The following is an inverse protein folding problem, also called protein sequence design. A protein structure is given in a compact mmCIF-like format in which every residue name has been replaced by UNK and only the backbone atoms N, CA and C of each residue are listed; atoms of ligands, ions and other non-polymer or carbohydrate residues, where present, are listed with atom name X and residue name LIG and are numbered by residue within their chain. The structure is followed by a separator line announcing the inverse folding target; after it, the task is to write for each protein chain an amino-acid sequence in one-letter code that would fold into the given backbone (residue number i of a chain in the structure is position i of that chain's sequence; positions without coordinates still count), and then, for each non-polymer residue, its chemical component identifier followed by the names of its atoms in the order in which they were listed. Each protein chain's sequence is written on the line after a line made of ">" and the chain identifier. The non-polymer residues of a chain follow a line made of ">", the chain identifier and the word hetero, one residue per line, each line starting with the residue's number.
data_IF_487097370583
#
_entry.id   IF_487097370583
#
_cell.length_a   1.000
_cell.length_b   1.000
_cell.length_c   1.000
_cell.angle_alpha   90.00
_cell.angle_beta   90.00
_cell.angle_gamma   90.00
#
_symmetry.space_group_name_H-M   'P 1'
#
loop_
_entity.id
_entity.type
_entity.pdbx_description
1 polymer ?
#
# COMPACT_ATOMS: atom_id res chain seq x y z
N UNK A 1 -36.58 -18.43 -4.05
CA UNK A 1 -35.37 -20.07 -3.25
C UNK A 1 -34.59 -19.03 -2.79
N UNK A 2 -33.91 -17.96 -2.21
CA UNK A 2 -32.99 -17.49 -2.12
C UNK A 2 -33.20 -15.78 -0.93
N UNK A 3 -33.87 -16.11 0.22
CA UNK A 3 -34.40 -14.93 1.37
C UNK A 3 -34.11 -15.66 2.56
N UNK A 4 -33.96 -16.67 2.69
CA UNK A 4 -34.36 -17.02 4.08
C UNK A 4 -32.62 -17.43 4.70
N UNK A 5 -32.01 -17.16 4.19
CA UNK A 5 -30.05 -17.45 5.00
C UNK A 5 -29.87 -16.05 5.99
N UNK A 6 -30.65 -14.62 5.52
CA UNK A 6 -30.39 -13.08 5.68
C UNK A 6 -31.57 -13.15 7.58
N UNK A 7 -32.33 -13.81 7.67
CA UNK A 7 -33.37 -13.84 8.81
C UNK A 7 -32.94 -14.64 9.83
N UNK A 8 -31.98 -15.20 9.96
CA UNK A 8 -31.04 -15.87 11.16
C UNK A 8 -30.61 -15.14 11.82
N UNK A 9 -29.77 -14.32 11.51
CA UNK A 9 -28.29 -13.37 11.81
C UNK A 9 -28.93 -12.32 12.69
N UNK A 10 -30.41 -11.72 12.23
CA UNK A 10 -30.82 -11.11 12.58
C UNK A 10 -31.72 -10.82 14.14
N UNK A 11 -32.15 -12.24 14.23
CA UNK A 11 -32.73 -12.91 15.24
C UNK A 11 -31.95 -12.98 16.28
N UNK A 12 -30.84 -13.47 15.92
CA UNK A 12 -29.23 -13.00 17.10
C UNK A 12 -29.22 -12.32 17.70
N UNK A 13 -29.65 -11.29 17.66
CA UNK A 13 -29.60 -9.48 18.23
C UNK A 13 -30.62 -9.29 18.62
N UNK A 14 -31.83 -9.44 18.24
CA UNK A 14 -32.83 -8.83 18.91
C UNK A 14 -32.74 -9.39 19.87
N UNK A 15 -32.60 -10.85 20.40
CA UNK A 15 -32.78 -11.41 22.26
C UNK A 15 -31.82 -11.05 22.92
N UNK A 16 -30.99 -10.38 22.82
CA UNK A 16 -30.11 -9.88 23.95
C UNK A 16 -30.63 -8.31 24.34
N UNK A 17 -30.62 -8.83 25.61
CA UNK A 17 -31.20 -6.93 26.37
C UNK A 17 -29.93 -6.37 27.02
N UNK A 18 -29.25 -5.54 25.94
CA UNK A 18 -28.65 -4.22 26.04
C UNK A 18 -28.52 -3.32 26.78
N UNK A 19 -28.42 -3.93 28.39
CA UNK A 19 -28.75 -2.60 29.36
C UNK A 19 -27.28 -2.04 29.09
N UNK A 20 -27.48 -0.79 28.33
CA UNK A 20 -25.91 -0.46 27.99
C UNK A 20 -25.23 0.46 29.67
N UNK A 21 -26.07 0.40 30.45
CA UNK A 21 -25.99 1.07 31.67
C UNK A 21 -24.79 0.12 33.03
N UNK A 22 -24.47 -1.01 32.32
CA UNK A 22 -23.58 -1.98 33.49
C UNK A 22 -22.16 -1.42 33.66
N UNK A 23 -22.01 -1.92 35.00
CA UNK A 23 -20.68 -1.52 35.56
C UNK A 23 -19.66 -2.07 35.20
N UNK A 24 -18.19 -1.97 35.29
CA UNK A 24 -16.96 -2.91 34.64
C UNK A 24 -17.13 -3.83 35.03
N UNK A 25 -17.66 -4.22 36.26
CA UNK A 25 -17.61 -5.94 37.13
C UNK A 25 -18.63 -6.85 36.34
N UNK A 26 -19.62 -6.49 35.22
CA UNK A 26 -20.30 -7.38 35.19
C UNK A 26 -19.94 -7.41 33.24
N UNK A 27 -19.31 -6.56 33.02
CA UNK A 27 -18.63 -6.51 31.83
C UNK A 27 -17.05 -7.70 31.66
N UNK A 28 -16.55 -7.55 33.03
CA UNK A 28 -15.60 -8.94 33.36
C UNK A 28 -16.34 -9.96 33.72
N UNK A 29 -17.23 -9.94 34.17
CA UNK A 29 -18.36 -11.28 34.43
C UNK A 29 -18.61 -11.80 33.13
N UNK A 30 -18.97 -11.37 32.36
CA UNK A 30 -19.53 -11.58 30.92
C UNK A 30 -17.80 -12.53 30.48
N UNK A 31 -17.24 -11.34 30.44
CA UNK A 31 -15.77 -12.14 29.27
C UNK A 31 -15.49 -13.26 30.58
N UNK A 32 -15.46 -13.26 31.57
CA UNK A 32 -15.22 -14.44 32.03
C UNK A 32 -16.07 -15.75 31.79
N UNK A 33 -17.30 -15.37 31.36
CA UNK A 33 -18.08 -16.63 31.43
C UNK A 33 -18.25 -16.90 29.78
N UNK A 34 -17.91 -16.41 28.89
CA UNK A 34 -17.40 -16.05 27.40
C UNK A 34 -15.67 -17.35 27.70
N UNK A 35 -15.24 -17.30 28.41
CA UNK A 35 -13.86 -17.85 28.51
C UNK A 35 -13.95 -19.10 28.71
N UNK A 36 -15.42 -19.25 29.79
CA UNK A 36 -15.48 -20.58 30.67
C UNK A 36 -16.18 -21.31 29.70
N UNK A 37 -17.14 -20.84 28.45
CA UNK A 37 -17.74 -21.40 27.66
C UNK A 37 -17.06 -22.07 26.46
N UNK A 38 -15.50 -21.51 26.25
CA UNK A 38 -14.30 -21.63 25.74
C UNK A 38 -14.16 -22.41 26.01
N UNK A 39 -13.49 -23.10 27.39
CA UNK A 39 -12.51 -23.41 28.09
C UNK A 39 -13.41 -25.08 28.60
N UNK A 40 -14.62 -25.05 28.50
CA UNK A 40 -15.39 -25.98 28.35
C UNK A 40 -16.47 -26.55 27.74
N UNK A 41 -15.99 -26.36 26.00
CA UNK A 41 -16.54 -27.04 25.38
C UNK A 41 -15.44 -28.28 25.09
N UNK A 42 -16.40 -29.54 25.17
CA UNK A 42 -15.30 -30.57 24.54
C UNK A 42 -14.80 -30.64 23.69
N UNK A 43 -13.08 -31.19 23.42
CA UNK A 43 -12.48 -30.90 22.33
C UNK A 43 -12.82 -31.53 21.31
N UNK A 44 -12.65 -31.23 19.72
CA UNK A 44 -13.77 -31.92 18.58
C UNK A 44 -12.16 -32.97 18.75
N UNK A 45 -13.12 -34.72 19.10
CA UNK A 45 -12.16 -35.60 18.95
C UNK A 45 -11.92 -35.95 16.96
N UNK A 46 -10.81 -35.27 16.99
CA UNK A 46 -9.73 -36.13 15.51
C UNK A 46 -9.55 -37.43 16.26
N UNK A 47 -10.15 -37.92 15.21
CA UNK A 47 -10.31 -39.96 14.96
C UNK A 47 -9.61 -39.62 14.26
N UNK A 48 -7.87 -40.35 14.35
CA UNK A 48 -7.19 -40.73 13.03
C UNK A 48 -7.97 -41.53 12.05
N UNK A 49 -8.47 -41.40 10.55
CA UNK A 49 -8.42 -41.94 9.91
C UNK A 49 -7.87 -42.99 9.60
N UNK A 50 -7.98 -44.19 10.27
CA UNK A 50 -6.58 -45.49 10.15
C UNK A 50 -6.90 -45.94 8.71
N UNK A 51 -5.81 -46.27 7.90
CA UNK A 51 -5.28 -46.54 6.68
C UNK A 51 -5.66 -47.45 6.30
N UNK A 52 -6.72 -48.34 7.36
CA UNK A 52 -6.90 -49.57 7.32
C UNK A 52 -8.36 -49.63 7.08
N UNK A 53 -9.03 -48.47 6.84
CA UNK A 53 -10.82 -48.82 6.09
C UNK A 53 -10.91 -48.61 4.84
N UNK A 54 -9.28 -48.10 4.22
CA UNK A 54 -9.56 -48.17 2.52
C UNK A 54 -9.15 -49.79 1.83
N UNK A 55 -8.32 -50.44 2.44
CA UNK A 55 -8.29 -51.67 2.38
C UNK A 55 -9.05 -53.06 2.43
N UNK A 56 -10.22 -52.64 3.30
CA UNK A 56 -11.41 -53.86 3.19
C UNK A 56 -12.34 -53.81 1.64
N UNK A 57 -12.39 -51.82 1.64
CA UNK A 57 -12.91 -52.24 0.04
C UNK A 57 -12.30 -51.93 -1.03
N UNK A 58 -11.25 -52.78 -0.93
CA UNK A 58 -10.55 -52.90 -2.62
C UNK A 58 -10.67 -54.62 -2.49
N UNK A 59 -10.40 -55.39 -1.36
CA UNK A 59 -10.66 -56.49 -1.29
C UNK A 59 -11.51 -57.63 -1.84
N UNK A 60 -12.87 -56.38 -2.51
CA UNK A 60 -14.42 -57.10 -2.84
C UNK A 60 -14.36 -57.00 -4.72
N UNK A 61 -13.37 -56.71 -5.28
CA UNK A 61 -13.35 -56.93 -7.15
C UNK A 61 -12.28 -57.75 -7.49
N UNK A 62 -12.61 -58.89 -8.08
CA UNK A 62 -11.76 -59.56 -8.72
C UNK A 62 -11.28 -59.11 -9.96
N UNK A 63 -9.59 -58.76 -9.52
CA UNK A 63 -9.39 -57.85 -10.75
C UNK A 63 -8.31 -59.02 -11.22
N UNK A 64 -8.47 -59.86 -12.55
CA UNK A 64 -7.55 -60.93 -13.11
C UNK A 64 -5.95 -60.05 -13.43
N UNK A 65 -4.83 -61.25 -13.24
CA UNK A 65 -3.62 -61.09 -12.87
C UNK A 65 -2.87 -60.34 -13.65
N UNK A 66 -3.39 -59.47 -14.54
CA UNK A 66 -2.46 -58.76 -15.84
C UNK A 66 -2.27 -57.41 -15.33
N UNK A 67 -2.15 -57.16 -14.43
CA UNK A 67 -2.02 -55.71 -13.81
C UNK A 67 -0.73 -55.76 -12.96
N UNK A 68 -0.22 -56.33 -12.85
CA UNK A 68 0.85 -56.50 -11.31
C UNK A 68 2.68 -56.05 -11.73
N UNK A 69 2.27 -55.43 -13.06
CA UNK A 69 3.88 -54.94 -13.30
C UNK A 69 3.92 -53.69 -13.54
N UNK A 70 2.61 -52.69 -13.27
CA UNK A 70 3.18 -51.30 -13.17
C UNK A 70 3.02 -50.73 -11.86
N UNK A 71 2.60 -51.63 -10.66
CA UNK A 71 3.12 -51.02 -9.25
C UNK A 71 4.43 -50.68 -9.14
N UNK A 72 5.28 -51.74 -9.08
CA UNK A 72 6.47 -52.05 -9.00
C UNK A 72 7.64 -50.81 -9.78
N UNK A 73 7.39 -50.02 -11.04
CA UNK A 73 8.25 -48.87 -10.88
C UNK A 73 7.61 -47.69 -10.40
N UNK A 74 6.39 -47.48 -9.58
CA UNK A 74 6.25 -46.62 -8.90
C UNK A 74 6.50 -46.32 -7.83
N UNK A 75 7.24 -47.63 -6.98
CA UNK A 75 7.33 -47.63 -5.36
C UNK A 75 9.18 -47.67 -5.11
N UNK A 76 10.29 -47.45 -6.57
CA UNK A 76 11.05 -47.78 -6.71
C UNK A 76 11.66 -46.21 -6.79
N UNK A 77 10.92 -44.92 -6.90
CA UNK A 77 11.44 -43.53 -6.84
C UNK A 77 11.08 -42.75 -5.78
N UNK A 78 10.94 -43.51 -4.68
CA UNK A 78 10.38 -42.41 -3.20
C UNK A 78 11.63 -42.79 -2.41
N UNK A 79 12.38 -43.50 -2.62
CA UNK A 79 14.10 -43.61 -1.51
C UNK A 79 14.60 -43.11 -1.45
N UNK A 80 15.02 -41.49 -2.56
CA UNK A 80 15.51 -41.11 -2.43
C UNK A 80 15.65 -40.12 -1.24
N UNK A 81 16.48 -39.69 -0.15
CA UNK A 81 16.21 -38.84 0.44
C UNK A 81 16.33 -37.55 -0.05
N UNK A 82 14.55 -36.78 -0.13
CA UNK A 82 14.62 -35.59 -0.71
C UNK A 82 15.62 -34.60 0.20
N UNK A 83 16.62 -34.59 -0.80
CA UNK A 83 17.79 -33.56 0.21
C UNK A 83 16.93 -32.36 -0.13
N UNK A 84 16.29 -32.05 0.84
CA UNK A 84 15.48 -30.97 1.93
C UNK A 84 16.86 -29.92 1.43
N UNK A 85 16.12 -29.02 0.31
CA UNK A 85 17.31 -27.81 0.83
C UNK A 85 17.05 -26.90 2.00
N UNK A 86 18.49 -26.70 2.44
CA UNK A 86 18.72 -25.89 3.94
C UNK A 86 17.07 -25.21 3.76
N UNK A 87 16.39 -25.30 4.56
CA UNK A 87 15.54 -24.11 4.70
C UNK A 87 16.11 -22.61 4.90
N UNK A 88 15.36 -22.02 4.19
CA UNK A 88 15.79 -21.19 3.44
C UNK A 88 15.45 -19.98 4.81
N UNK A 89 16.63 -19.06 5.45
CA UNK A 89 16.53 -18.64 6.64
C UNK A 89 15.82 -17.11 5.68
N UNK A 90 15.42 -16.39 6.24
CA UNK A 90 15.04 -14.57 6.05
C UNK A 90 16.38 -14.17 5.96
N UNK A 91 17.07 -14.49 6.88
CA UNK A 91 18.57 -13.83 7.15
C UNK A 91 19.40 -13.86 6.05
N UNK A 92 19.58 -14.99 5.22
CA UNK A 92 20.05 -15.00 4.26
C UNK A 92 19.32 -15.01 2.81
N UNK A 93 18.45 -14.59 2.60
CA UNK A 93 17.08 -13.39 1.80
C UNK A 93 17.85 -12.35 1.80
N UNK A 94 17.79 -11.60 3.08
CA UNK A 94 18.40 -10.61 3.31
C UNK A 94 19.03 -9.88 2.77
N UNK A 95 20.00 -10.74 3.43
CA UNK A 95 21.77 -10.70 2.86
C UNK A 95 22.43 -10.68 1.62
N UNK A 96 21.11 -11.78 0.47
CA UNK A 96 21.55 -11.91 -0.99
C UNK A 96 20.93 -10.60 -1.85
N UNK A 97 19.42 -10.49 -0.66
CA UNK A 97 18.69 -9.32 -1.52
C UNK A 97 19.44 -7.63 -1.60
N UNK A 98 20.34 -7.48 -0.46
CA UNK A 98 20.77 -6.80 0.06
C UNK A 98 22.72 -6.21 -1.22
N UNK A 99 22.99 -7.11 -1.35
CA UNK A 99 24.19 -7.28 -2.28
C UNK A 99 24.33 -6.43 -3.60
N UNK A 100 22.59 -6.93 -3.80
CA UNK A 100 22.73 -6.70 -5.06
C UNK A 100 22.48 -4.94 -6.33
N UNK A 101 23.85 -4.90 -6.95
CA UNK A 101 23.82 -3.36 -7.08
C UNK A 101 22.95 -2.54 -8.21
N UNK A 102 22.20 -3.52 -9.02
CA UNK A 102 21.35 -3.49 -10.03
C UNK A 102 20.08 -4.48 -9.48
N UNK A 103 19.14 -3.91 -10.65
CA UNK A 103 17.78 -4.96 -10.63
C UNK A 103 17.08 -4.66 -11.84
N UNK A 104 16.60 -5.45 -12.25
CA UNK A 104 15.06 -5.76 -13.66
C UNK A 104 14.29 -6.12 -12.85
N UNK A 105 13.02 -5.67 -13.17
CA UNK A 105 11.32 -6.30 -12.58
C UNK A 105 10.62 -5.74 -13.24
N UNK A 106 9.85 -6.64 -13.46
CA UNK A 106 8.00 -6.14 -13.22
C UNK A 106 7.39 -5.92 -12.59
N UNK A 107 6.65 -4.63 -12.43
CA UNK A 107 5.63 -4.69 -11.88
C UNK A 107 4.13 -4.80 -11.78
N UNK A 108 3.19 -4.81 -11.55
CA UNK A 108 1.59 -4.49 -11.22
C UNK A 108 1.03 -3.94 -10.30
N UNK A 109 0.64 -2.71 -10.62
CA UNK A 109 -0.20 -1.85 -9.10
C UNK A 109 -1.71 -1.60 -9.58
N UNK A 110 -1.93 -2.35 -8.73
CA UNK A 110 -3.92 -1.86 -8.56
C UNK A 110 -4.14 -1.27 -7.29
N UNK A 111 -4.90 -0.21 -8.11
CA UNK A 111 -5.93 0.76 -7.17
C UNK A 111 -6.95 0.50 -7.12
N UNK A 112 -7.49 0.25 -6.06
CA UNK A 112 -9.45 -0.28 -6.03
C UNK A 112 -9.82 1.42 -6.77
N UNK A 113 -11.07 0.49 -7.75
CA UNK A 113 -11.78 1.32 -8.81
C UNK A 113 -10.80 1.77 -9.96
N UNK A 114 -9.66 1.44 -10.16
CA UNK A 114 -8.73 1.81 -11.38
C UNK A 114 -8.14 0.24 -11.84
N UNK A 115 -8.11 0.86 -13.47
CA UNK A 115 -7.70 -0.79 -14.57
C UNK A 115 -6.01 -0.67 -13.31
N UNK A 116 -5.30 -2.11 -13.55
CA UNK A 116 -4.42 -2.26 -13.33
C UNK A 116 -3.08 -1.55 -14.35
N UNK A 117 -2.11 -1.48 -13.58
CA UNK A 117 -1.11 -0.50 -14.61
C UNK A 117 0.21 -1.62 -14.22
N UNK A 118 0.32 -2.26 -15.20
CA UNK A 118 2.00 -2.45 -15.91
C UNK A 118 3.37 -1.79 -15.84
N UNK A 119 4.25 -1.86 -15.43
CA UNK A 119 5.53 -1.20 -15.23
C UNK A 119 6.64 -1.99 -15.81
N UNK A 120 7.73 -2.22 -16.10
CA UNK A 120 9.05 -2.28 -15.75
C UNK A 120 9.83 -1.76 -15.43
N UNK A 121 10.52 -1.66 -14.40
CA UNK A 121 11.83 -1.21 -13.36
C UNK A 121 12.97 -1.79 -13.28
N UNK A 122 13.79 -0.52 -13.37
CA UNK A 122 15.12 -0.56 -13.10
C UNK A 122 16.03 -0.07 -12.29
N UNK A 123 16.76 -0.48 -10.91
CA UNK A 123 17.36 0.38 -10.51
C UNK A 123 18.90 -0.34 -10.40
N UNK A 124 19.28 1.15 -10.78
CA UNK A 124 21.17 1.27 -10.46
C UNK A 124 21.50 1.55 -8.88
N UNK A 125 22.30 1.26 -8.39
CA UNK A 125 22.71 2.21 -7.28
C UNK A 125 23.69 3.09 -7.58
N UNK A 126 23.45 4.03 -7.01
CA UNK A 126 23.36 4.26 -5.34
C UNK A 126 21.78 4.50 -5.52
N UNK A 127 21.57 5.41 -6.79
CA UNK A 127 19.81 5.70 -6.39
C UNK A 127 19.41 5.71 -8.03
N UNK A 128 19.75 5.22 -8.61
CA UNK A 128 18.46 5.46 -10.01
C UNK A 128 17.73 4.81 -10.01
N UNK A 129 16.52 5.15 -10.44
CA UNK A 129 15.25 4.42 -10.69
C UNK A 129 14.62 4.83 -11.95
N UNK A 130 14.24 3.85 -13.05
CA UNK A 130 13.55 3.87 -14.09
C UNK A 130 12.40 3.34 -13.95
N UNK A 131 11.04 3.63 -14.28
CA UNK A 131 9.81 3.04 -14.36
C UNK A 131 9.36 3.14 -15.74
N UNK A 132 8.95 2.28 -17.08
CA UNK A 132 8.46 2.25 -17.68
C UNK A 132 6.88 1.81 -17.81
N UNK A 133 6.01 2.57 -18.13
CA UNK A 133 4.54 2.24 -18.29
C UNK A 133 4.17 2.05 -19.94
N UNK A 134 2.98 2.08 -20.37
CA UNK A 134 2.34 2.05 -22.28
C UNK A 134 2.41 3.65 -22.26
N UNK A 135 3.45 3.70 -22.86
CA UNK A 135 3.79 5.53 -23.47
C UNK A 135 4.33 6.19 -22.55
N UNK A 136 4.79 5.69 -20.92
CA UNK A 136 5.30 6.87 -20.39
C UNK A 136 6.32 6.54 -19.51
N UNK A 137 7.30 7.07 -19.68
CA UNK A 137 8.91 6.98 -18.80
C UNK A 137 8.98 7.85 -17.21
N UNK A 138 9.20 7.76 -16.29
CA UNK A 138 9.74 8.06 -15.53
C UNK A 138 11.44 7.41 -14.85
N UNK A 139 11.93 8.57 -15.15
CA UNK A 139 13.64 8.58 -14.54
C UNK A 139 13.99 9.14 -13.22
N UNK A 140 14.53 8.95 -12.25
CA UNK A 140 14.55 9.65 -11.11
C UNK A 140 16.33 9.14 -10.81
N UNK A 141 16.98 10.28 -10.52
CA UNK A 141 18.18 10.89 -10.13
C UNK A 141 18.40 11.33 -8.51
N UNK A 142 18.09 10.81 -8.02
CA UNK A 142 18.46 11.72 -6.25
C UNK A 142 19.38 12.15 -5.85
N UNK A 143 20.37 11.63 -6.51
CA UNK A 143 21.96 12.15 -6.23
C UNK A 143 22.33 13.54 -7.03
N UNK A 144 21.50 13.40 -7.78
CA UNK A 144 21.92 15.11 -8.98
C UNK A 144 20.15 15.90 -8.25
N UNK A 145 19.32 15.16 -7.71
CA UNK A 145 17.86 15.83 -7.31
C UNK A 145 17.02 16.27 -8.15
N UNK A 146 17.07 15.61 -9.58
CA UNK A 146 16.35 15.47 -10.34
C UNK A 146 15.61 14.19 -10.65
N UNK A 147 14.11 14.70 -11.42
CA UNK A 147 13.28 13.44 -11.58
C UNK A 147 12.62 13.78 -13.13
N UNK A 148 12.48 13.12 -14.37
CA UNK A 148 12.17 13.77 -15.60
C UNK A 148 10.59 12.57 -16.04
N UNK A 149 9.97 12.62 -16.57
CA UNK A 149 8.80 12.07 -16.76
C UNK A 149 8.49 12.51 -17.90
N UNK A 150 8.62 11.49 -18.97
CA UNK A 150 8.62 11.26 -20.32
C UNK A 150 7.59 10.58 -20.90
N UNK A 151 6.48 11.54 -21.50
CA UNK A 151 5.45 11.08 -22.73
C UNK A 151 5.90 11.08 -23.97
N UNK A 152 5.78 10.10 -24.32
CA UNK A 152 6.82 9.09 -25.33
C UNK A 152 5.27 9.49 -26.50
N UNK A 153 4.19 9.55 -26.12
CA UNK A 153 3.38 9.78 -27.14
C UNK A 153 2.90 10.99 -27.85
N UNK A 154 2.96 11.73 -26.61
CA UNK A 154 2.89 13.34 -26.72
C UNK A 154 4.19 14.48 -27.23
N UNK A 155 5.43 13.57 -26.89
CA UNK A 155 6.70 14.12 -26.86
C UNK A 155 7.34 15.18 -26.06
N UNK A 156 6.39 14.79 -24.59
CA UNK A 156 6.52 15.78 -23.80
C UNK A 156 7.31 15.29 -22.39
N UNK A 157 8.16 16.05 -22.05
CA UNK A 157 9.10 16.02 -21.04
C UNK A 157 8.42 17.24 -19.86
N UNK A 158 8.10 16.41 -18.65
CA UNK A 158 8.65 17.13 -17.59
C UNK A 158 9.28 16.99 -16.59
N UNK A 159 10.28 18.08 -16.42
CA UNK A 159 11.52 17.93 -15.47
C UNK A 159 11.13 18.38 -14.04
N UNK A 160 11.27 17.35 -12.92
CA UNK A 160 10.97 17.63 -11.52
C UNK A 160 12.29 17.75 -10.71
N UNK A 161 12.47 19.58 -10.83
CA UNK A 161 13.44 19.84 -9.34
C UNK A 161 13.31 19.57 -8.23
N UNK A 162 13.81 18.52 -7.60
CA UNK A 162 13.92 18.25 -5.96
C UNK A 162 14.27 18.95 -5.02
N UNK A 163 13.49 20.44 -4.12
CA UNK A 163 14.12 20.91 -3.69
C UNK A 163 14.25 20.67 -2.22
N UNK A 164 14.88 20.97 -1.08
CA UNK A 164 14.65 21.06 0.25
C UNK A 164 14.27 19.31 0.97
N UNK A 165 15.01 18.79 0.08
CA UNK A 165 14.91 16.86 0.43
C UNK A 165 15.34 16.80 2.55
N UNK A 166 14.26 16.17 3.05
CA UNK A 166 15.14 16.01 4.35
C UNK A 166 15.68 15.46 4.67
N UNK A 167 16.91 15.40 5.46
CA UNK A 167 17.80 14.70 5.68
C UNK A 167 17.54 13.58 6.05
N UNK A 168 16.66 12.76 6.17
CA UNK A 168 15.65 11.23 6.60
C UNK A 168 15.81 10.66 4.99
N UNK A 169 15.41 11.53 3.98
CA UNK A 169 15.33 11.43 2.82
C UNK A 169 16.68 11.33 2.37
N UNK A 170 17.89 11.95 2.49
CA UNK A 170 18.99 11.74 2.17
C UNK A 170 19.64 10.12 1.74
N UNK A 171 19.52 9.38 3.15
CA UNK A 171 20.69 8.78 3.30
C UNK A 171 19.37 7.29 2.18
N UNK A 172 18.43 7.22 1.30
CA UNK A 172 18.14 6.04 1.04
C UNK A 172 16.81 6.27 1.24
N UNK A 173 15.27 6.50 0.27
CA UNK A 173 14.05 6.90 0.57
C UNK A 173 13.10 5.96 1.13
N UNK A 174 12.57 6.70 1.95
CA UNK A 174 10.72 5.53 2.36
C UNK A 174 10.21 5.34 1.20
N UNK A 175 9.97 6.47 0.58
CA UNK A 175 8.89 7.18 -0.15
C UNK A 175 9.01 6.80 -2.09
N UNK A 176 10.01 7.24 -2.15
CA UNK A 176 10.24 7.43 -3.52
C UNK A 176 11.43 6.46 -4.50
N UNK A 177 11.85 5.39 -3.51
CA UNK A 177 12.70 4.09 -3.86
C UNK A 177 12.11 3.11 -3.58
N UNK A 178 10.99 2.82 -4.26
CA UNK A 178 10.11 1.06 -4.04
C UNK A 178 11.23 -0.27 -3.57
N UNK A 179 12.85 -0.56 -4.46
CA UNK A 179 12.83 -1.47 -4.36
C UNK A 179 14.26 -1.02 -3.32
N UNK A 180 14.79 0.23 -3.02
CA UNK A 180 15.63 0.16 -1.43
C UNK A 180 14.33 0.61 -0.55
N UNK A 181 13.11 0.32 -0.84
CA UNK A 181 12.05 0.51 0.41
C UNK A 181 12.12 -0.71 1.29
N UNK A 182 11.83 -1.93 0.24
CA UNK A 182 11.56 -2.76 0.54
C UNK A 182 12.81 -3.75 1.10
N UNK A 183 13.94 -3.39 0.58
CA UNK A 183 15.31 -3.31 1.50
C UNK A 183 15.38 -3.30 2.95
N UNK A 184 14.97 -1.48 2.92
CA UNK A 184 14.47 -1.24 4.41
C UNK A 184 13.68 -2.03 5.42
N UNK A 185 12.59 -2.54 5.07
CA UNK A 185 11.62 -2.88 5.27
C UNK A 185 12.03 -4.38 5.62
N UNK A 186 12.73 -5.14 4.95
CA UNK A 186 13.20 -6.18 5.16
C UNK A 186 14.23 -6.28 6.22
N UNK A 187 14.91 -5.66 6.36
CA UNK A 187 16.32 -5.17 7.19
C UNK A 187 15.58 -4.92 8.35
N UNK A 188 14.26 -4.10 8.40
CA UNK A 188 14.01 -3.56 9.87
C UNK A 188 13.22 -4.41 10.21
N UNK A 189 12.72 -5.39 9.55
CA UNK A 189 11.60 -6.68 10.08
C UNK A 189 13.04 -7.65 10.69
N UNK A 190 14.27 -7.74 10.24
CA UNK A 190 15.30 -9.18 10.61
C UNK A 190 16.02 -8.28 12.12
N UNK A 191 15.87 -6.88 12.27
CA UNK A 191 16.97 -6.07 13.15
C UNK A 191 15.67 -5.85 14.49
N UNK A 192 14.26 -5.96 14.24
CA UNK A 192 13.58 -5.65 15.13
C UNK A 192 12.79 -6.65 15.80
N UNK A 193 12.86 -7.29 17.46
CA UNK A 193 12.96 -8.56 17.79
C UNK A 193 11.00 -8.20 17.80
N UNK A 194 10.35 -7.26 17.61
CA UNK A 194 8.86 -7.60 17.59
C UNK A 194 8.03 -7.47 16.54
N UNK A 195 9.08 -7.22 14.82
CA UNK A 195 8.79 -7.62 14.12
C UNK A 195 7.79 -8.75 13.76
N UNK A 196 6.86 -8.94 13.03
CA UNK A 196 6.20 -10.17 12.55
C UNK A 196 6.21 -10.93 11.69
N UNK A 197 7.39 -11.63 11.53
CA UNK A 197 7.32 -12.21 10.52
C UNK A 197 7.18 -13.93 10.27
N UNK A 198 6.32 -14.53 9.31
CA UNK A 198 5.36 -15.55 9.59
C UNK A 198 5.99 -16.27 8.26
N UNK A 199 6.92 -17.85 8.56
CA UNK A 199 7.47 -18.30 7.38
C UNK A 199 6.24 -18.97 6.92
N UNK A 200 6.10 -18.60 5.17
CA UNK A 200 4.63 -19.51 4.76
C UNK A 200 4.36 -20.85 4.23
N UNK A 201 6.05 -21.22 4.66
CA UNK A 201 6.57 -22.76 4.18
C UNK A 201 7.05 -23.06 2.40
N UNK A 202 7.30 -23.57 1.49
CA UNK A 202 7.69 -23.96 0.29
C UNK A 202 6.26 -24.20 -0.69
N UNK A 203 6.62 -23.69 -2.11
CA UNK A 203 5.69 -23.78 -3.19
C UNK A 203 6.39 -23.41 -4.42
N UNK A 204 5.89 -23.94 -5.70
CA UNK A 204 6.37 -23.87 -6.48
C UNK A 204 5.82 -22.24 -7.33
N UNK A 205 6.46 -21.50 -8.22
CA UNK A 205 5.65 -20.48 -8.62
C UNK A 205 6.43 -19.86 -9.90
N UNK A 206 6.17 -20.41 -11.29
CA UNK A 206 6.72 -20.17 -12.07
C UNK A 206 7.29 -20.92 -12.47
N UNK A 207 7.55 -22.03 -12.26
CA UNK A 207 8.70 -23.44 -12.38
C UNK A 207 9.59 -22.95 -11.53
N UNK A 208 10.03 -21.84 -10.30
CA UNK A 208 10.83 -22.05 -9.30
C UNK A 208 10.29 -22.55 -7.75
N UNK A 209 10.70 -23.29 -6.92
CA UNK A 209 10.78 -23.63 -5.52
C UNK A 209 11.11 -22.33 -4.91
N UNK A 210 10.26 -22.00 -4.32
CA UNK A 210 9.95 -20.94 -3.68
C UNK A 210 9.52 -20.93 -2.00
N UNK A 211 10.44 -20.67 -1.02
CA UNK A 211 10.14 -20.04 0.16
C UNK A 211 9.53 -18.71 0.60
N UNK A 212 8.32 -18.49 1.10
CA UNK A 212 7.56 -17.55 1.55
C UNK A 212 7.81 -16.96 3.09
N UNK A 213 7.34 -15.79 2.71
CA UNK A 213 7.88 -15.22 4.28
C UNK A 213 6.73 -13.82 3.50
N UNK A 214 6.36 -13.71 5.25
CA UNK A 214 5.01 -12.97 5.52
C UNK A 214 5.64 -11.71 6.33
N UNK A 215 5.34 -10.36 6.11
CA UNK A 215 5.75 -9.16 6.95
C UNK A 215 4.51 -8.71 7.44
N UNK A 216 3.91 -8.84 8.27
CA UNK A 216 3.06 -7.76 8.85
C UNK A 216 3.73 -6.47 9.30
N UNK A 217 4.14 -5.66 8.20
CA UNK A 217 4.09 -3.93 8.62
C UNK A 217 2.33 -3.35 8.49
N UNK A 218 2.35 -2.69 9.91
CA UNK A 218 1.44 -1.60 9.68
C UNK A 218 1.81 -1.00 8.82
N UNK A 219 0.13 -0.85 7.91
CA UNK A 219 -0.55 -0.31 6.79
C UNK A 219 0.16 -0.65 5.68
N UNK A 220 1.15 -1.52 5.57
CA UNK A 220 1.95 -2.34 4.75
C UNK A 220 2.25 -4.16 4.52
N UNK A 221 1.62 -4.60 4.81
CA UNK A 221 1.64 -6.11 4.68
C UNK A 221 2.09 -6.35 3.28
N UNK A 222 3.62 -6.77 3.58
CA UNK A 222 4.42 -7.69 2.38
C UNK A 222 4.39 -9.39 2.55
N UNK A 223 4.79 -9.86 1.36
CA UNK A 223 4.61 -11.23 1.31
C UNK A 223 5.64 -11.40 0.29
N UNK A 224 7.34 -12.02 0.48
CA UNK A 224 8.31 -12.02 -0.28
C UNK A 224 9.03 -13.39 -0.56
N UNK A 225 8.38 -13.93 -1.70
CA UNK A 225 9.05 -15.44 -2.23
C UNK A 225 10.14 -15.49 -2.91
N UNK A 226 10.98 -16.07 -1.91
CA UNK A 226 12.46 -16.66 -2.55
C UNK A 226 12.94 -17.59 -2.98
N UNK A 227 13.48 -17.94 -4.21
CA UNK A 227 14.26 -19.02 -4.54
C UNK A 227 14.67 -20.15 -3.69
N UNK A 228 14.67 -20.81 -3.26
CA UNK A 228 15.17 -21.79 -2.70
C UNK A 228 16.80 -21.97 -2.70
N UNK A 229 17.11 -21.89 -4.16
CA UNK A 229 18.37 -22.31 -4.40
C UNK A 229 19.46 -20.97 -4.48
N UNK A 230 19.08 -19.83 -5.34
CA UNK A 230 19.71 -18.44 -5.41
C UNK A 230 19.58 -17.70 -4.26
N UNK A 231 18.44 -17.62 -3.37
CA UNK A 231 18.25 -16.91 -2.23
C UNK A 231 17.32 -15.89 -2.64
N UNK A 232 16.97 -15.61 -3.96
CA UNK A 232 16.71 -14.17 -4.08
C UNK A 232 15.33 -14.00 -4.38
N UNK A 233 14.62 -12.85 -4.35
CA UNK A 233 13.47 -12.89 -4.43
C UNK A 233 12.94 -13.00 -6.04
N UNK A 234 11.46 -13.89 -6.00
CA UNK A 234 11.12 -14.22 -7.53
C UNK A 234 9.87 -13.53 -7.48
N UNK A 235 9.42 -13.17 -6.39
CA UNK A 235 8.05 -12.59 -6.44
C UNK A 235 7.64 -11.53 -4.72
N UNK A 236 7.63 -10.66 -4.99
CA UNK A 236 7.21 -9.56 -4.00
C UNK A 236 5.48 -9.09 -3.83
N UNK A 237 4.73 -8.96 -2.91
CA UNK A 237 3.34 -8.94 -2.59
C UNK A 237 3.29 -7.74 -2.17
N UNK A 238 2.78 -7.01 -2.12
CA UNK A 238 2.60 -5.61 -1.27
C UNK A 238 0.97 -4.90 -0.95
N UNK A 239 0.49 -4.93 -0.23
CA UNK A 239 -1.10 -4.14 -0.04
C UNK A 239 -0.85 -2.89 0.77
N UNK A 240 -0.73 -1.98 0.30
CA UNK A 240 -1.24 -0.82 0.99
C UNK A 240 -2.91 -0.28 1.56
N UNK A 241 -2.85 -0.90 3.03
CA UNK A 241 -4.09 -0.53 3.37
C UNK A 241 -4.44 0.41 3.83
N UNK A 242 -5.64 1.18 3.28
CA UNK A 242 -6.21 2.38 3.37
C UNK A 242 -7.03 2.75 2.01
N UNK A 243 -7.84 3.65 2.11
CA UNK A 243 -8.70 4.27 0.92
C UNK A 243 -7.72 4.89 -0.37
N UNK A 244 -7.45 4.70 -1.25
CA UNK A 244 -7.94 3.46 -1.62
C UNK A 244 -6.93 2.20 -1.24
N UNK A 245 -7.35 1.25 -1.46
CA UNK A 245 -6.54 -0.02 -1.39
C UNK A 245 -5.50 -0.43 -2.65
N UNK A 246 -4.42 -0.34 -2.20
CA UNK A 246 -3.42 -0.33 -3.29
C UNK A 246 -2.65 -2.00 -3.36
N UNK A 247 -2.39 -2.75 -4.41
CA UNK A 247 -1.80 -3.71 -3.83
C UNK A 247 -0.73 -3.77 -5.02
N UNK A 248 0.56 -4.19 -4.81
CA UNK A 248 1.85 -3.75 -6.06
C UNK A 248 2.17 -5.67 -6.01
N UNK A 249 2.54 -6.00 -7.12
CA UNK A 249 2.84 -7.52 -7.58
C UNK A 249 4.65 -7.27 -8.25
N UNK A 250 5.60 -7.13 -7.51
CA UNK A 250 6.74 -7.32 -8.38
C UNK A 250 7.45 -9.08 -8.49
N UNK A 251 7.20 -9.33 -9.81
CA UNK A 251 8.16 -10.40 -10.59
C UNK A 251 8.97 -10.00 -11.26
N UNK A 252 9.82 -11.65 -11.83
CA UNK A 252 10.77 -11.67 -13.59
C UNK A 252 12.12 -10.95 -13.30
N UNK A 253 12.31 -10.81 -11.25
CA UNK A 253 13.74 -10.61 -10.76
C UNK A 253 14.87 -10.60 -11.94
N UNK A 254 15.71 -9.59 -11.99
CA UNK A 254 17.08 -10.02 -12.81
C UNK A 254 17.81 -9.27 -11.52
N UNK A 255 18.74 -9.31 -11.24
CA UNK A 255 19.63 -8.80 -10.38
C UNK A 255 21.08 -8.83 -10.86
N UNK A 256 21.98 -8.00 -10.60
CA UNK A 256 23.19 -7.75 -10.73
C UNK A 256 23.40 -7.73 -12.24
N UNK A 257 22.42 -7.32 -12.96
CA UNK A 257 22.66 -7.53 -14.58
C UNK A 257 23.25 -5.85 -14.54
N UNK A 258 24.06 -5.90 -15.87
CA UNK A 258 24.59 -4.91 -16.36
C UNK A 258 23.79 -3.92 -17.03
N UNK A 259 23.33 -2.73 -16.50
CA UNK A 259 22.89 -2.11 -17.28
C UNK A 259 23.04 -1.00 -17.95
N UNK A 260 23.04 -0.50 -18.62
CA UNK A 260 23.54 0.68 -19.53
C UNK A 260 23.14 2.11 -18.23
N UNK A 261 24.03 2.99 -18.08
CA UNK A 261 23.82 3.97 -17.01
C UNK A 261 23.07 5.15 -18.04
N UNK A 262 23.34 5.42 -19.61
CA UNK A 262 22.12 6.09 -20.52
C UNK A 262 20.94 5.58 -20.08
N UNK A 263 20.35 4.83 -19.70
CA UNK A 263 18.99 4.09 -19.45
C UNK A 263 18.60 5.01 -18.36
N UNK A 264 19.28 5.71 -17.36
CA UNK A 264 19.22 6.18 -16.47
C UNK A 264 19.36 8.38 -16.41
N UNK A 265 19.31 8.23 -17.38
CA UNK A 265 19.92 9.80 -17.96
C UNK A 265 18.76 10.68 -18.10
N UNK A 266 18.95 11.85 -16.63
CA UNK A 266 17.97 12.42 -17.08
C UNK A 266 18.16 13.92 -17.49
N UNK A 267 18.47 13.71 -18.45
CA UNK A 267 18.98 15.06 -20.06
C UNK A 267 17.60 14.25 -20.56
N UNK A 268 16.80 15.59 -21.05
CA UNK A 268 15.62 15.03 -22.06
C UNK A 268 16.00 14.93 -23.27
N UNK A 269 15.61 13.62 -24.06
CA UNK A 269 15.80 13.49 -25.62
C UNK A 269 15.63 14.57 -26.22
N UNK A 270 16.26 14.87 -27.10
CA UNK A 270 15.72 15.71 -28.47
C UNK A 270 14.28 15.48 -29.15
N UNK A 271 14.01 16.92 -29.43
CA UNK A 271 12.60 16.65 -30.19
C UNK A 271 11.16 16.70 -29.07
N UNK A 272 11.31 16.54 -27.50
CA UNK A 272 10.36 16.73 -26.44
C UNK A 272 10.21 18.04 -26.27
N UNK A 273 9.03 18.53 -26.26
CA UNK A 273 8.13 19.82 -25.45
C UNK A 273 8.39 20.00 -23.86
N UNK A 274 9.49 20.41 -23.43
CA UNK A 274 10.06 20.85 -21.92
C UNK A 274 9.03 21.61 -20.94
N UNK A 275 8.50 21.00 -19.53
CA UNK A 275 8.55 21.65 -18.72
C UNK A 275 9.11 21.76 -17.62
N UNK A 276 9.82 22.68 -16.34
CA UNK A 276 10.06 22.64 -15.42
C UNK A 276 9.32 22.81 -13.81
N UNK A 277 9.23 21.67 -13.27
CA UNK A 277 8.39 21.91 -11.94
C UNK A 277 9.59 22.42 -11.14
N UNK A 278 9.40 22.56 -9.63
CA UNK A 278 10.01 23.06 -8.44
C UNK A 278 9.46 22.01 -7.68
N UNK A 279 9.20 20.88 -7.13
CA UNK A 279 9.20 20.13 -6.18
C UNK A 279 9.44 20.48 -4.46
N UNK A 280 8.94 21.20 -3.50
CA UNK A 280 9.45 21.05 -2.72
C UNK A 280 9.34 19.90 -1.56
N UNK A 281 10.71 19.12 -1.02
CA UNK A 281 10.20 17.78 -0.37
C UNK A 281 10.38 18.18 0.99
N UNK A 282 9.93 19.36 1.37
CA UNK A 282 10.18 19.79 3.30
C UNK A 282 8.66 19.00 3.99
N UNK A 283 8.78 19.13 4.69
CA UNK A 283 7.49 18.61 5.68
C UNK A 283 6.03 19.73 5.17
N UNK A 284 5.46 19.26 4.33
CA UNK A 284 4.04 20.13 4.55
C UNK A 284 3.98 20.31 5.87
N UNK A 285 3.54 21.50 5.46
CA UNK A 285 3.07 22.52 6.83
C UNK A 285 1.29 23.29 6.36
N UNK A 286 0.50 23.75 7.73
CA UNK A 286 -0.49 24.08 7.84
C UNK A 286 -1.11 25.19 6.62
N UNK A 287 0.32 26.03 5.75
CA UNK A 287 0.09 26.98 5.73
C UNK A 287 0.11 26.52 4.33
N UNK A 288 0.58 25.80 3.52
CA UNK A 288 0.45 24.81 2.39
C UNK A 288 -0.92 24.13 2.25
N UNK A 289 -1.44 23.49 3.04
CA UNK A 289 -2.95 22.96 3.17
C UNK A 289 -4.08 24.93 3.30
N UNK A 290 -3.71 25.30 3.60
CA UNK A 290 -4.49 26.82 3.17
C UNK A 290 -4.39 27.31 2.47
N UNK A 291 -3.29 27.37 1.77
CA UNK A 291 -3.20 27.74 0.18
C UNK A 291 -3.72 26.60 -0.81
N UNK A 292 -3.64 25.07 -0.83
CA UNK A 292 -4.74 24.13 -1.49
C UNK A 292 -5.80 24.29 -1.04
N UNK A 293 -6.77 24.59 0.27
CA UNK A 293 -7.94 24.72 -0.13
C UNK A 293 -8.39 26.11 -0.67
N UNK A 294 -8.04 27.52 -0.41
CA UNK A 294 -8.17 28.76 -1.61
C UNK A 294 -7.81 28.09 -2.72
N UNK A 295 -6.98 27.61 -3.69
CA UNK A 295 -7.29 26.52 -4.73
C UNK A 295 -8.22 25.89 -5.55
N UNK A 296 -8.37 25.11 -4.15
CA UNK A 296 -9.88 24.23 -4.40
C UNK A 296 -11.09 24.96 -4.49
N UNK A 297 -11.17 26.20 -3.68
CA UNK A 297 -12.28 26.95 -3.59
C UNK A 297 -12.17 27.63 -4.74
N UNK A 298 -11.12 28.24 -5.62
CA UNK A 298 -11.58 29.36 -6.40
C UNK A 298 -11.46 28.25 -7.92
N UNK A 299 -11.44 26.60 -7.72
CA UNK A 299 -11.96 25.88 -8.93
C UNK A 299 -13.40 25.35 -8.87
N UNK A 300 -13.90 25.52 -7.89
CA UNK A 300 -14.88 24.97 -7.79
C UNK A 300 -15.87 26.03 -6.93
N UNK A 301 -15.63 27.24 -7.84
CA UNK A 301 -16.49 28.35 -7.59
C UNK A 301 -17.01 28.66 -6.23
N UNK A 302 -16.22 28.67 -5.11
CA UNK A 302 -16.67 29.00 -3.77
C UNK A 302 -16.64 27.13 -2.79
N UNK A 303 -16.73 26.35 -3.61
CA UNK A 303 -16.78 25.47 -2.77
C UNK A 303 -15.31 24.33 -2.19
N UNK A 304 -15.54 24.00 -0.99
CA UNK A 304 -14.75 23.44 -0.75
C UNK A 304 -14.60 22.05 -1.24
N UNK A 305 -13.61 21.26 -1.27
CA UNK A 305 -13.41 19.46 -1.56
C UNK A 305 -14.69 19.00 -0.61
N UNK A 306 -14.87 17.79 -1.28
CA UNK A 306 -15.55 16.92 -0.19
C UNK A 306 -14.70 15.80 0.52
N UNK A 307 -13.36 15.75 0.48
CA UNK A 307 -12.46 15.11 1.65
C UNK A 307 -11.48 15.31 0.90
N UNK A 308 -10.50 14.47 1.62
CA UNK A 308 -9.10 14.08 1.38
C UNK A 308 -8.71 12.36 0.97
N UNK A 309 -10.16 12.14 0.65
CA UNK A 309 -9.49 10.66 -0.04
C UNK A 309 -9.23 10.45 -1.83
N UNK A 310 -9.06 9.42 -2.24
CA UNK A 310 -8.70 9.49 -3.61
C UNK A 310 -9.90 10.14 -4.33
N UNK A 311 -10.93 9.66 -4.25
CA UNK A 311 -12.48 9.72 -4.84
C UNK A 311 -12.41 11.51 -4.41
N UNK A 312 -12.43 12.43 -3.42
CA UNK A 312 -12.69 13.28 -3.38
C UNK A 312 -11.06 14.33 -4.41
N UNK A 313 -10.32 13.78 -4.68
CA UNK A 313 -8.75 13.90 -5.01
C UNK A 313 -9.14 13.80 -6.55
N UNK A 314 -9.61 13.22 -6.66
CA UNK A 314 -9.84 12.43 -8.14
C UNK A 314 -11.05 13.57 -8.65
N UNK A 315 -12.05 14.09 -7.79
CA UNK A 315 -13.24 15.03 -8.48
C UNK A 315 -12.75 16.02 -8.60
N UNK A 316 -12.01 16.62 -7.43
CA UNK A 316 -11.05 17.69 -8.08
C UNK A 316 -10.19 18.33 -9.07
N UNK A 317 -9.23 17.11 -9.17
CA UNK A 317 -8.25 16.49 -10.60
C UNK A 317 -8.89 17.23 -11.50
N UNK A 318 -10.28 15.99 -11.72
CA UNK A 318 -11.49 15.72 -12.33
C UNK A 318 -11.88 17.97 -12.84
N UNK A 319 -11.99 18.56 -12.65
CA UNK A 319 -13.02 19.70 -11.80
C UNK A 319 -11.74 20.80 -12.41
N UNK A 320 -10.10 20.87 -11.89
CA UNK A 320 -8.85 21.25 -12.51
C UNK A 320 -8.70 21.43 -13.69
N UNK A 321 -8.62 20.14 -14.18
CA UNK A 321 -8.07 19.70 -15.66
C UNK A 321 -9.40 20.20 -16.74
N UNK A 322 -11.02 20.28 -16.29
CA UNK A 322 -11.83 21.01 -17.28
C UNK A 322 -11.79 22.71 -17.22
N UNK A 323 -11.43 23.20 -15.98
CA UNK A 323 -11.26 24.10 -15.94
C UNK A 323 -10.33 25.06 -16.69
N UNK A 324 -8.91 24.38 -16.66
CA UNK A 324 -7.72 24.72 -16.98
C UNK A 324 -7.61 24.42 -18.90
N UNK A 325 -8.68 23.98 -19.30
CA UNK A 325 -8.43 23.42 -20.74
C UNK A 325 -7.31 22.12 -20.63
N UNK A 326 -7.11 21.57 -19.74
CA UNK A 326 -5.93 20.68 -19.48
C UNK A 326 -6.65 19.38 -20.19
N UNK A 327 -6.10 18.70 -21.14
CA UNK A 327 -6.14 17.03 -21.78
C UNK A 327 -4.93 16.85 -22.42
N UNK A 328 -5.18 15.67 -23.16
CA UNK A 328 -4.30 14.78 -23.47
C UNK A 328 -3.14 15.61 -24.95
N UNK A 329 -3.69 16.34 -25.63
CA UNK A 329 -3.18 16.96 -26.23
C UNK A 329 -2.25 18.01 -25.84
N UNK A 330 -3.07 19.57 -25.29
CA UNK A 330 -2.69 20.37 -24.45
C UNK A 330 -1.91 19.87 -23.50
N UNK A 331 -1.97 19.01 -22.49
CA UNK A 331 -1.84 19.01 -21.25
C UNK A 331 -1.44 20.25 -20.75
N UNK A 332 -0.48 20.04 -19.28
CA UNK A 332 -0.64 21.56 -18.54
C UNK A 332 0.61 22.09 -18.80
N UNK A 333 0.55 23.36 -18.46
CA UNK A 333 1.51 24.19 -18.43
C UNK A 333 2.38 24.02 -17.52
N UNK A 334 3.52 24.70 -17.48
CA UNK A 334 4.50 25.09 -15.64
C UNK A 334 3.76 25.57 -14.94
N UNK A 335 3.04 26.62 -15.18
CA UNK A 335 2.19 27.60 -14.09
C UNK A 335 0.73 26.33 -13.71
N UNK A 336 0.12 25.28 -14.33
CA UNK A 336 -0.86 24.44 -14.19
C UNK A 336 -0.12 23.15 -13.08
N UNK A 337 1.05 23.08 -13.58
CA UNK A 337 1.82 21.82 -12.41
C UNK A 337 2.36 22.25 -11.51
N UNK A 338 3.16 23.67 -11.64
CA UNK A 338 3.35 24.13 -9.75
C UNK A 338 2.21 24.18 -9.10
N UNK A 339 0.59 24.88 -9.87
CA UNK A 339 -0.44 24.63 -9.06
C UNK A 339 -0.79 23.10 -8.55
N UNK A 340 -0.48 22.63 -9.38
CA UNK A 340 -1.32 20.90 -9.09
C UNK A 340 -0.56 20.41 -7.46
N UNK A 341 1.21 20.73 -7.76
CA UNK A 341 2.36 20.47 -6.65
C UNK A 341 1.59 20.88 -5.45
N UNK A 342 1.28 22.37 -5.58
CA UNK A 342 0.81 22.87 -4.18
C UNK A 342 -0.24 22.82 -3.52
N UNK A 343 -1.12 22.21 -4.61
CA UNK A 343 -2.32 21.36 -3.82
C UNK A 343 -2.05 19.81 -3.46
N UNK A 344 -1.31 19.00 -4.12
CA UNK A 344 -0.90 17.84 -3.46
C UNK A 344 -0.19 18.04 -2.17
N UNK A 345 1.02 18.91 -2.23
CA UNK A 345 1.15 19.81 -0.84
C UNK A 345 0.65 19.77 0.48
N UNK A 346 -0.47 20.85 0.17
CA UNK A 346 -1.57 20.69 1.19
C UNK A 346 -2.07 19.73 1.74
N UNK A 347 -2.84 18.91 1.01
CA UNK A 347 -2.91 17.68 1.29
C UNK A 347 -2.16 16.53 2.01
N UNK A 348 -1.08 16.72 1.18
CA UNK A 348 0.13 15.83 1.93
C UNK A 348 0.27 16.67 3.68
N UNK A 349 0.23 17.47 3.94
CA UNK A 349 -0.52 17.97 5.50
C UNK A 349 -1.12 17.04 6.34
N UNK A 350 -2.38 16.80 5.80
CA UNK A 350 -3.48 16.18 6.04
C UNK A 350 -3.12 14.74 6.38
N UNK A 351 -2.29 14.24 4.97
CA UNK A 351 -1.58 12.54 4.83
C UNK A 351 -0.88 12.45 6.20
N UNK A 352 -0.34 13.62 6.40
CA UNK A 352 1.19 13.53 7.66
C UNK A 352 1.08 13.54 9.28
N UNK A 353 0.07 14.42 9.14
CA UNK A 353 -0.72 14.03 10.87
C UNK A 353 -0.71 12.84 11.52
N UNK A 354 -0.07 13.25 13.09
CA UNK A 354 0.16 11.54 13.42
C UNK A 354 -0.66 10.43 13.16
N UNK A 355 -0.55 9.52 13.34
CA UNK A 355 -1.59 8.10 13.63
C UNK A 355 -2.03 8.23 14.59
N UNK A 356 -3.49 8.31 14.90
CA UNK A 356 -4.46 8.58 16.08
C UNK A 356 -4.90 9.62 16.36
N UNK A 357 -4.26 11.00 15.78
CA UNK A 357 -4.88 12.55 15.78
C UNK A 357 -5.99 12.43 15.64
N UNK A 358 -6.94 13.31 16.13
CA UNK A 358 -8.10 13.41 16.51
C UNK A 358 -8.06 14.62 15.26
N UNK A 359 -8.74 14.25 13.74
CA UNK A 359 -8.84 15.01 13.25
C UNK A 359 -10.08 14.55 12.23
N UNK A 360 -10.94 15.87 11.81
CA UNK A 360 -12.25 15.97 11.42
C UNK A 360 -12.43 16.76 10.19
N UNK A 361 -12.95 16.23 9.43
CA UNK A 361 -13.49 17.38 7.82
C UNK A 361 -14.82 17.69 7.77
N UNK A 362 -15.42 18.82 8.10
CA UNK A 362 -16.83 18.85 6.97
C UNK A 362 -16.46 20.62 6.04
N UNK A 363 -15.49 20.27 5.21
CA UNK A 363 -15.87 21.34 4.02
C UNK A 363 -16.64 20.60 3.02
N UNK A 364 -17.55 19.32 2.92
CA UNK A 364 -18.30 19.38 2.31
C UNK A 364 -19.41 20.13 2.65
N UNK A 365 -19.84 20.49 1.11
CA UNK A 365 -21.19 21.76 0.95
C UNK A 365 -20.74 23.28 2.19
N UNK A 366 -19.79 23.42 2.37
CA UNK A 366 -18.92 24.86 3.19
C UNK A 366 -18.76 25.54 1.67
N UNK A 367 -19.05 26.80 1.92
CA UNK A 367 -18.66 28.38 1.04
C UNK A 367 -18.09 28.92 1.38
N UNK A 368 -17.09 29.25 0.55
CA UNK A 368 -15.82 30.15 1.16
C UNK A 368 -16.33 31.42 1.60
N UNK A 369 -15.47 32.29 2.51
CA UNK A 369 -15.74 33.09 3.58
C UNK A 369 -17.07 33.51 4.28
N UNK A 370 -17.33 32.31 5.04
CA UNK A 370 -17.99 31.72 5.86
C UNK A 370 -17.23 31.90 7.42
N UNK A 371 -17.38 32.87 8.00
CA UNK A 371 -16.31 33.31 9.43
C UNK A 371 -16.66 32.09 10.35
N UNK A 372 -17.94 31.54 10.25
CA UNK A 372 -18.46 30.93 11.39
C UNK A 372 -18.61 29.53 11.07
N UNK A 373 -18.00 28.89 9.80
CA UNK A 373 -18.32 27.61 9.27
C UNK A 373 -16.91 26.97 9.16
N UNK A 374 -16.51 25.96 10.90
CA UNK A 374 -15.63 25.11 10.52
C UNK A 374 -14.92 24.30 9.34
N UNK A 375 -14.43 24.33 8.81
CA UNK A 375 -14.12 23.23 7.50
C UNK A 375 -13.11 22.14 7.93
N UNK A 376 -11.98 21.91 8.90
CA UNK A 376 -11.04 21.05 9.79
C UNK A 376 -10.02 21.58 10.27
N UNK A 377 -10.36 20.34 11.29
CA UNK A 377 -10.05 20.35 13.02
C UNK A 377 -9.28 19.78 13.28
N UNK A 378 -8.03 19.79 14.23
CA UNK A 378 -7.51 19.01 14.54
C UNK A 378 -6.38 18.97 15.85
N UNK A 379 -6.66 18.11 16.03
CA UNK A 379 -5.45 18.12 17.76
C UNK A 379 -4.11 17.66 17.47
N UNK A 380 -3.18 19.16 17.40
CA UNK A 380 -1.65 19.29 16.79
C UNK A 380 -0.82 18.20 18.16
N UNK A 381 0.13 17.47 18.18
CA UNK A 381 0.77 16.44 18.93
C UNK A 381 1.17 16.95 20.10
N UNK A 382 0.81 16.39 21.01
CA UNK A 382 1.17 17.62 22.69
C UNK A 382 0.15 18.57 22.86
N UNK A 383 -0.67 19.00 21.94
CA UNK A 383 -1.34 20.15 22.33
C UNK A 383 -2.75 19.72 22.92
N UNK A 384 -3.15 20.51 23.88
CA UNK A 384 -4.27 20.15 24.42
C UNK A 384 -5.32 20.98 24.03
N UNK A 385 -4.78 22.17 22.99
CA UNK A 385 -6.08 22.50 21.83
C UNK A 385 -6.13 21.57 20.74
N UNK A 386 -7.24 22.26 19.75
CA UNK A 386 -7.70 21.57 18.94
C UNK A 386 -7.13 23.13 17.84
N UNK A 387 -6.82 23.00 16.96
CA UNK A 387 -6.54 24.00 15.27
C UNK A 387 -7.79 23.82 14.90
N UNK A 388 -8.51 24.77 14.89
CA UNK A 388 -10.28 24.71 13.62
C UNK A 388 -9.68 25.75 12.31
N UNK A 389 -9.75 25.19 11.50
CA UNK A 389 -9.96 26.01 9.94
C UNK A 389 -10.87 26.81 9.85
N UNK A 390 -11.44 27.81 10.08
CA UNK A 390 -12.86 28.08 9.04
C UNK A 390 -13.12 28.31 7.33
N UNK A 391 -14.02 28.14 6.95
CA UNK A 391 -14.42 28.48 5.50
C UNK A 391 -13.79 29.97 5.19
N UNK A 392 -13.63 30.82 6.22
CA UNK A 392 -12.77 32.11 5.39
C UNK A 392 -11.43 32.03 5.35
N UNK A 393 -10.97 30.54 5.30
CA UNK A 393 -9.52 30.39 5.83
C UNK A 393 -8.41 30.97 7.21
N UNK A 394 -9.60 31.63 7.98
CA UNK A 394 -8.72 31.60 9.66
C UNK A 394 -8.58 30.72 10.21
N UNK A 395 -7.78 30.59 11.25
CA UNK A 395 -7.24 29.49 12.20
C UNK A 395 -7.47 29.98 13.20
N UNK A 396 -8.26 29.27 14.45
CA UNK A 396 -8.55 29.48 15.39
C UNK A 396 -8.35 28.38 16.54
N UNK A 397 -7.94 28.50 17.24
CA UNK A 397 -7.18 27.51 18.53
C UNK A 397 -8.55 27.62 19.65
N UNK A 398 -9.09 26.50 19.64
CA UNK A 398 -10.34 25.86 20.74
C UNK A 398 -10.07 24.78 21.53
N UNK A 399 -10.61 25.21 22.60
CA UNK A 399 -10.51 23.94 23.89
C UNK A 399 -11.35 22.43 23.48
N UNK A 400 -12.56 22.67 23.08
CA UNK A 400 -13.50 21.73 22.37
C UNK A 400 -13.54 21.63 21.01
N UNK A 401 -13.55 20.64 20.41
CA UNK A 401 -13.98 20.22 18.91
C UNK A 401 -14.93 21.05 18.35
N UNK A 402 -15.34 21.42 17.41
CA UNK A 402 -16.28 21.78 16.72
C UNK A 402 -17.74 20.83 16.92
N UNK A 403 -18.58 20.86 17.16
CA UNK A 403 -20.06 20.12 16.81
C UNK A 403 -20.92 20.44 15.46
N UNK A 404 -20.16 19.85 14.05
CA UNK A 404 -20.82 19.73 12.90
C UNK A 404 -21.51 18.36 12.55
N UNK A 405 -22.69 18.66 12.27
CA UNK A 405 -23.53 17.15 11.79
C UNK A 405 -22.43 16.44 10.49
N UNK A 406 -22.35 17.37 9.83
CA UNK A 406 -21.82 16.40 8.47
C UNK A 406 -20.21 16.15 8.62
N UNK A 407 -19.77 16.31 9.77
CA UNK A 407 -18.15 16.23 9.90
C UNK A 407 -17.71 14.62 9.79
N UNK A 408 -17.16 14.36 8.73
CA UNK A 408 -16.06 12.81 8.57
C UNK A 408 -14.86 12.92 9.73
N UNK A 409 -15.10 12.06 10.29
CA UNK A 409 -13.05 11.73 11.02
C UNK A 409 -12.51 11.60 9.81
N UNK A 410 -11.58 11.72 9.72
CA UNK A 410 -10.28 11.28 8.95
C UNK A 410 -9.83 10.39 9.57
N UNK A 411 -9.63 9.02 9.21
CA UNK A 411 -9.43 7.89 9.94
C UNK A 411 -8.13 7.51 9.21
N UNK A 412 -7.01 6.97 10.46
CA UNK A 412 -5.69 7.22 10.34
C UNK A 412 -4.92 5.41 10.43
#
# INVERSE_FOLDING_TARGET
>A
MHEESNNEWSRLFEQLPVDLSSSEQQRESAKLRALDVFDNQPTPHWQPVTLQAIGRTLMKYKIPHGIAAMVFIAAGFWLMPLVSAPALALDELIDNFMKAHSARYDAIVTVEGQPAMNSKCYYLEPVHLREEYDGFTSITDWAARKKIGLDTRAKRATVYNLNNLPDELKNGMRDGNWFEGIRQMLRAASTNPDAKVIQLGEKEIDGHDVVGFRLEIPATPMTVWADSRTQLPVRIESTMVGPPKTEVVMTNFEFDTDLDKSLFSVEVPAGFAVADVDIDLSPATESDLLTALRMCCEVSDGDFPTGFDAVSSGKYAAKYLVKNGINAKTGPTRVQLQEITKIARGFQFVMMLPKGADVHYAGAGAKQGDEERPVLWYKASGSSMYRVLHADFSVREVDEAPRVADAIELSR
#
